data_IF_684979994971
#
_entry.id   IF_684979994971
#
_cell.length_a   1.000
_cell.length_b   1.000
_cell.length_c   1.000
_cell.angle_alpha   90.00
_cell.angle_beta   90.00
_cell.angle_gamma   90.00
#
_symmetry.space_group_name_H-M   'P 1'
#
loop_
_entity.id
_entity.type
_entity.pdbx_description
1 polymer ?
#
# COMPACT_ATOMS: atom_id res chain seq x y z
N UNK A 1 20.62 42.35 -12.68
CA UNK A 1 18.86 41.70 -13.42
C UNK A 1 18.84 41.05 -11.64
N UNK A 2 17.75 41.93 -10.69
CA UNK A 2 17.63 40.08 -9.68
C UNK A 2 16.14 39.22 -10.41
N UNK A 3 16.65 37.68 -9.58
CA UNK A 3 16.01 37.37 -10.10
C UNK A 3 14.56 37.16 -9.21
N UNK A 4 13.66 36.66 -9.94
CA UNK A 4 11.74 36.76 -9.46
C UNK A 4 12.22 36.62 -7.78
N UNK A 5 11.76 36.97 -6.88
CA UNK A 5 11.55 35.83 -5.75
C UNK A 5 10.01 34.89 -5.86
N UNK A 6 10.04 33.79 -6.07
CA UNK A 6 8.27 32.78 -5.90
C UNK A 6 8.26 32.99 -4.54
N UNK A 7 6.75 34.13 -4.18
CA UNK A 7 6.18 33.80 -2.87
C UNK A 7 5.97 32.82 -3.28
N UNK A 8 5.82 31.01 -2.23
CA UNK A 8 5.56 30.20 -1.83
C UNK A 8 4.23 30.57 -1.12
N UNK A 9 3.03 30.61 -1.97
CA UNK A 9 1.78 30.97 -0.98
C UNK A 9 1.52 29.85 0.38
N UNK A 10 1.33 30.12 1.79
CA UNK A 10 1.68 29.31 2.51
C UNK A 10 -0.01 28.36 2.53
N UNK A 11 -0.76 28.63 1.25
CA UNK A 11 -1.28 27.38 1.03
C UNK A 11 -0.78 25.85 0.16
N UNK A 12 0.40 26.12 -0.34
CA UNK A 12 1.92 25.12 -1.06
C UNK A 12 2.27 24.44 0.23
N UNK A 13 2.54 25.24 0.77
CA UNK A 13 2.94 24.57 2.00
C UNK A 13 2.27 23.16 2.65
N UNK A 14 1.10 23.93 3.13
CA UNK A 14 0.02 22.68 3.75
C UNK A 14 -0.47 21.55 3.06
N UNK A 15 -0.32 22.12 2.01
CA UNK A 15 -0.56 20.74 0.68
C UNK A 15 0.54 19.95 0.30
N UNK A 16 1.91 20.22 0.65
CA UNK A 16 2.93 19.52 -0.25
C UNK A 16 3.12 18.73 1.74
N UNK A 17 3.25 19.42 2.61
CA UNK A 17 3.25 18.54 3.98
C UNK A 17 2.17 17.79 4.27
N UNK A 18 1.23 17.38 3.56
CA UNK A 18 -0.31 16.82 4.01
C UNK A 18 0.52 15.43 2.60
N UNK A 19 0.61 15.85 1.43
CA UNK A 19 0.96 15.01 0.66
C UNK A 19 2.49 14.21 1.31
N UNK A 20 3.16 14.93 1.85
CA UNK A 20 4.55 13.95 2.30
C UNK A 20 3.94 13.04 3.08
N UNK A 21 2.94 13.21 4.42
CA UNK A 21 2.87 12.66 5.19
C UNK A 21 2.06 11.21 4.72
N UNK A 22 0.70 11.87 3.63
CA UNK A 22 0.20 10.54 3.07
C UNK A 22 1.20 9.89 2.40
N UNK A 23 1.80 10.07 1.79
CA UNK A 23 2.64 8.97 1.03
C UNK A 23 4.00 8.10 2.10
N UNK A 24 3.99 9.20 3.12
CA UNK A 24 4.98 7.96 4.18
C UNK A 24 3.95 7.23 5.20
N UNK A 25 2.33 7.63 5.29
CA UNK A 25 1.63 6.70 5.79
C UNK A 25 1.40 4.90 4.82
N UNK A 26 1.14 5.62 3.55
CA UNK A 26 1.08 4.53 2.26
C UNK A 26 2.23 3.52 2.41
N UNK A 27 3.82 4.07 2.68
CA UNK A 27 4.82 3.64 2.68
C UNK A 27 4.80 2.37 3.79
N UNK A 28 4.34 3.24 5.34
CA UNK A 28 4.07 2.06 6.42
C UNK A 28 3.24 1.27 6.56
N UNK A 29 1.81 1.18 5.07
CA UNK A 29 1.04 0.61 5.72
C UNK A 29 1.60 -0.78 4.41
N UNK A 30 2.51 -0.36 3.00
CA UNK A 30 2.99 -1.27 2.60
C UNK A 30 3.44 -2.36 3.08
N UNK A 31 4.50 -1.67 3.86
CA UNK A 31 5.45 -2.22 4.64
C UNK A 31 5.03 -3.31 5.67
N UNK A 32 3.93 -3.28 6.29
CA UNK A 32 3.07 -3.80 7.36
C UNK A 32 2.74 -5.14 6.21
N UNK A 33 1.95 -4.65 5.23
CA UNK A 33 1.27 -5.35 4.27
C UNK A 33 2.40 -6.71 4.07
N UNK A 34 3.34 -6.13 3.30
CA UNK A 34 4.69 -7.10 3.08
C UNK A 34 5.62 -7.94 4.19
N UNK A 35 4.84 -7.55 5.02
CA UNK A 35 5.58 -8.00 6.47
C UNK A 35 4.54 -9.27 7.16
N UNK A 36 3.23 -8.97 6.62
CA UNK A 36 2.38 -9.68 7.00
C UNK A 36 2.38 -10.80 5.80
N UNK A 37 2.65 -10.44 4.72
CA UNK A 37 3.06 -11.76 3.67
C UNK A 37 3.41 -12.75 3.99
N UNK A 38 4.82 -12.12 4.68
CA UNK A 38 6.26 -13.32 4.81
C UNK A 38 5.96 -13.85 5.88
N UNK A 39 5.19 -13.33 6.86
CA UNK A 39 4.82 -13.93 8.20
C UNK A 39 3.87 -15.09 7.93
N UNK A 40 2.58 -14.79 7.27
CA UNK A 40 1.59 -15.81 6.64
C UNK A 40 2.00 -16.73 5.39
N UNK A 41 3.53 -16.45 4.76
CA UNK A 41 3.91 -17.75 3.81
C UNK A 41 4.84 -18.44 5.01
N UNK A 42 5.36 -18.06 5.83
CA UNK A 42 5.94 -19.16 7.02
C UNK A 42 4.88 -19.95 7.77
N UNK A 43 4.02 -19.36 8.16
CA UNK A 43 2.72 -20.09 8.44
C UNK A 43 2.02 -21.09 7.32
N UNK A 44 1.88 -20.82 6.38
CA UNK A 44 1.25 -21.51 5.35
C UNK A 44 2.16 -22.87 5.11
N UNK A 45 3.62 -22.83 4.68
CA UNK A 45 4.35 -23.77 5.04
C UNK A 45 4.33 -24.74 5.97
N UNK A 46 3.94 -24.17 6.95
CA UNK A 46 3.58 -24.89 8.71
C UNK A 46 2.68 -25.80 7.99
N UNK A 47 1.56 -25.20 7.56
CA UNK A 47 -0.03 -26.13 7.52
C UNK A 47 0.43 -26.94 6.92
N UNK A 48 1.02 -26.54 5.42
CA UNK A 48 1.20 -27.60 4.72
C UNK A 48 2.39 -28.95 5.10
N UNK A 49 3.16 -28.37 5.47
CA UNK A 49 4.35 -29.68 6.33
C UNK A 49 3.70 -30.89 7.58
N UNK A 50 2.76 -29.47 8.46
CA UNK A 50 1.93 -30.40 9.82
C UNK A 50 0.54 -31.33 9.29
N UNK A 51 0.09 -30.65 8.08
CA UNK A 51 -1.29 -31.17 7.51
C UNK A 51 -2.51 -31.47 8.98
N UNK A 52 -2.38 -29.93 9.39
CA UNK A 52 -3.44 -29.70 10.53
C UNK A 52 -4.62 -29.60 10.14
N UNK A 53 -5.45 -29.60 8.80
CA UNK A 53 -6.35 -29.86 8.50
C UNK A 53 -6.90 -31.17 7.31
N UNK A 54 -6.19 -32.13 8.18
CA UNK A 54 -6.59 -33.49 7.26
C UNK A 54 -5.59 -34.09 5.95
N UNK A 55 -6.43 -33.43 4.94
CA UNK A 55 -5.79 -34.19 3.57
C UNK A 55 -5.17 -33.29 2.82
N UNK A 56 -4.00 -33.51 2.27
CA UNK A 56 -3.25 -32.46 1.45
C UNK A 56 -3.85 -31.25 0.64
N UNK A 57 -5.17 -31.63 -0.25
CA UNK A 57 -5.87 -30.99 -0.80
C UNK A 57 -6.49 -29.01 0.26
N UNK A 58 -6.79 -30.13 1.34
CA UNK A 58 -7.10 -28.93 2.59
C UNK A 58 -6.76 -27.87 2.84
N UNK A 59 -4.95 -28.61 3.25
CA UNK A 59 -3.90 -27.88 3.50
C UNK A 59 -3.54 -26.57 2.77
N UNK A 60 -3.32 -27.60 1.34
CA UNK A 60 -3.41 -26.36 -0.13
C UNK A 60 -4.04 -25.20 -0.02
N UNK A 61 -5.57 -25.42 0.10
CA UNK A 61 -7.01 -24.68 -0.29
C UNK A 61 -6.48 -23.70 1.31
N UNK A 62 -6.18 -24.51 2.21
CA UNK A 62 -5.91 -23.48 3.44
C UNK A 62 -4.97 -22.56 3.92
N UNK A 63 -3.45 -23.45 3.65
CA UNK A 63 -2.24 -22.90 3.81
C UNK A 63 -2.30 -21.47 2.59
N UNK A 64 -1.68 -22.09 1.47
CA UNK A 64 -1.08 -21.59 0.09
C UNK A 64 -2.59 -20.65 0.06
N UNK A 65 -3.70 -20.96 -0.45
CA UNK A 65 -4.67 -20.75 -0.53
C UNK A 65 -5.43 -19.49 -0.10
N UNK A 66 -5.01 -19.19 1.08
CA UNK A 66 -5.81 -17.94 2.03
C UNK A 66 -4.47 -16.92 1.58
N UNK A 67 -3.04 -17.73 1.50
CA UNK A 67 -2.51 -16.43 1.27
C UNK A 67 -2.30 -15.53 -0.24
N UNK A 68 -2.81 -17.01 -1.13
CA UNK A 68 -3.16 -16.07 -2.35
C UNK A 68 -4.59 -15.12 -2.22
N UNK A 69 -5.09 -15.31 -1.76
CA UNK A 69 -6.22 -14.30 -1.45
C UNK A 69 -6.29 -13.16 -0.49
N UNK A 70 -5.66 -13.16 0.29
CA UNK A 70 -4.60 -12.11 1.38
C UNK A 70 -4.04 -11.29 0.53
N UNK A 71 -2.73 -11.75 -0.36
CA UNK A 71 -2.22 -11.06 -1.44
C UNK A 71 -2.92 -10.07 -2.27
N UNK A 72 -3.81 -10.54 -2.81
CA UNK A 72 -5.01 -10.52 -4.06
C UNK A 72 -5.68 -9.18 -2.81
N UNK A 73 -6.28 -9.22 -2.30
CA UNK A 73 -7.29 -8.53 -1.13
C UNK A 73 -6.27 -7.21 -0.79
N UNK A 74 -5.14 -7.45 -0.33
CA UNK A 74 -4.63 -6.02 0.02
C UNK A 74 -3.62 -5.95 -0.85
N UNK A 75 -3.58 -6.17 -1.98
CA UNK A 75 -2.92 -5.29 -2.95
C UNK A 75 -3.95 -4.36 -3.93
N UNK A 76 -5.12 -4.66 -3.62
CA UNK A 76 -6.58 -4.28 -4.30
C UNK A 76 -6.65 -2.92 -3.12
N UNK A 77 -6.62 -3.34 -1.86
CA UNK A 77 -6.71 -2.48 -0.80
C UNK A 77 -5.51 -1.16 -0.99
N UNK A 78 -4.63 -1.68 -0.95
CA UNK A 78 -3.01 -0.79 -1.20
C UNK A 78 -3.70 0.18 -2.24
N UNK A 79 -4.05 -0.52 -3.43
CA UNK A 79 -3.98 0.00 -4.86
C UNK A 79 -5.05 1.33 -4.63
N UNK A 80 -6.34 1.02 -3.60
CA UNK A 80 -7.34 1.29 -3.45
C UNK A 80 -6.88 3.31 -2.82
N UNK A 81 -6.12 2.41 -2.13
CA UNK A 81 -5.34 3.70 -0.74
C UNK A 81 -4.61 5.01 -1.50
N UNK A 82 -3.46 4.05 -2.04
CA UNK A 82 -2.66 4.95 -3.12
C UNK A 82 -3.27 6.16 -4.08
N UNK A 83 -4.56 5.65 -4.50
CA UNK A 83 -5.56 6.26 -5.46
C UNK A 83 -5.78 7.26 -4.98
N UNK A 84 -6.65 7.06 -3.68
CA UNK A 84 -7.43 7.74 -3.10
C UNK A 84 -6.36 9.12 -2.63
N UNK A 85 -5.19 8.95 -1.60
CA UNK A 85 -4.68 9.94 -0.68
C UNK A 85 -3.66 10.77 -1.58
N UNK A 86 -3.52 9.71 -2.37
CA UNK A 86 -2.36 10.45 -3.49
C UNK A 86 -2.44 10.89 -4.86
N UNK A 87 -3.21 9.80 -5.75
CA UNK A 87 -3.86 10.26 -7.08
C UNK A 87 -4.60 11.40 -6.91
N UNK A 88 -5.86 11.08 -6.40
CA UNK A 88 -6.64 12.64 -6.80
C UNK A 88 -5.88 14.03 -6.35
N UNK A 89 -5.11 14.07 -5.78
CA UNK A 89 -4.28 15.57 -5.20
C UNK A 89 -3.77 15.92 -6.07
N UNK A 90 -2.84 14.97 -7.06
CA UNK A 90 -2.17 14.90 -8.47
C UNK A 90 -2.79 16.25 -9.51
N UNK A 91 -3.90 15.22 -9.49
CA UNK A 91 -4.97 15.83 -11.14
C UNK A 91 -5.44 17.32 -10.54
N UNK A 92 -5.28 17.86 -9.51
CA UNK A 92 -5.69 18.78 -9.23
C UNK A 92 -3.91 19.77 -9.52
N UNK A 93 -3.22 19.37 -9.10
CA UNK A 93 -2.21 20.38 -9.00
C UNK A 93 -1.62 20.23 -10.64
N UNK A 94 -2.16 19.58 -11.37
CA UNK A 94 -1.14 19.57 -12.83
C UNK A 94 -1.94 19.98 -14.03
N UNK A 95 -3.63 20.35 -13.56
CA UNK A 95 -4.51 21.21 -14.32
C UNK A 95 -4.62 22.92 -13.99
N UNK A 96 -3.12 23.26 -13.44
CA UNK A 96 -2.29 24.68 -12.94
C UNK A 96 -1.61 24.54 -14.17
N UNK A 97 -1.15 24.19 -14.94
CA UNK A 97 0.22 24.31 -15.64
C UNK A 97 -0.19 22.95 -17.38
N UNK A 98 -1.56 23.11 -17.58
CA UNK A 98 -2.24 22.83 -19.12
C UNK A 98 -3.00 24.03 -19.43
#
# INVERSE_FOLDING_TARGET
>A
MAAPKRYYSAGDDKVSKSRAFNAGLLTVLTLLVLAGWVYHFIWALQVVINQPYGGVLNNLVYGPGTLVANAGLSTKLVGYLNDKLVGDKIDADHKKYL
#
